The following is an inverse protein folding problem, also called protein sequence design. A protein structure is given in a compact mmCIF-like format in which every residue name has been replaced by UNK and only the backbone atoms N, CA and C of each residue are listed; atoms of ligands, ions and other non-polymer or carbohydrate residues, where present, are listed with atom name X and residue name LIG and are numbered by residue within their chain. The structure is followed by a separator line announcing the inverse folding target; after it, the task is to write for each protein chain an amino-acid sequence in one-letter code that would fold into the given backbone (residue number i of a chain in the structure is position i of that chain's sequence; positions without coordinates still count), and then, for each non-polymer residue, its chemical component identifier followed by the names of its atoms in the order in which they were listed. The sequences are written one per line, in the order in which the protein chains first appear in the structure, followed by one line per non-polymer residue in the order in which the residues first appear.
data_IF_560058414233
#
_entry.id   IF_560058414233
#
_cell.length_a   1.000
_cell.length_b   1.000
_cell.length_c   1.000
_cell.angle_alpha   90.00
_cell.angle_beta   90.00
_cell.angle_gamma   90.00
#
_symmetry.space_group_name_H-M   'P 1'
#
loop_
_entity.id
_entity.type
_entity.pdbx_description
1 polymer ?
#
# COMPACT_ATOMS: atom_id res chain seq x y z
N UNK A 1 -13.93 26.25 -4.49
CA UNK A 1 -14.33 25.37 -5.11
C UNK A 1 -13.76 24.88 -6.54
N UNK A 2 -12.33 23.98 -6.07
CA UNK A 2 -11.91 24.21 -7.27
C UNK A 2 -12.27 22.97 -8.38
N UNK A 3 -13.34 22.89 -8.97
CA UNK A 3 -13.12 21.95 -10.44
C UNK A 3 -12.40 21.43 -10.92
N UNK A 4 -11.61 20.07 -10.23
CA UNK A 4 -10.79 19.26 -11.14
C UNK A 4 -11.83 19.00 -12.16
N UNK A 5 -10.90 19.29 -13.30
CA UNK A 5 -11.57 18.35 -14.71
C UNK A 5 -11.14 17.35 -15.44
N UNK A 6 -11.66 16.30 -15.57
CA UNK A 6 -11.94 15.01 -16.28
C UNK A 6 -10.87 14.24 -16.43
N UNK A 7 -9.75 15.35 -17.33
CA UNK A 7 -8.54 14.75 -17.18
C UNK A 7 -8.14 13.95 -15.99
N UNK A 8 -8.18 14.71 -15.09
CA UNK A 8 -7.31 14.76 -13.62
C UNK A 8 -8.19 13.39 -12.88
N UNK A 9 -8.66 13.80 -13.03
CA UNK A 9 -9.57 12.19 -12.64
C UNK A 9 -9.29 11.22 -13.45
N UNK A 10 -9.49 11.05 -14.66
CA UNK A 10 -9.16 10.04 -15.73
C UNK A 10 -7.51 9.53 -14.83
N UNK A 11 -6.41 10.55 -14.98
CA UNK A 11 -5.25 10.68 -14.31
C UNK A 11 -4.90 9.58 -12.96
N UNK A 12 -6.21 9.96 -11.92
CA UNK A 12 -5.56 9.57 -10.81
C UNK A 12 -6.39 8.08 -10.68
N UNK A 13 -7.15 7.85 -11.99
CA UNK A 13 -8.01 6.29 -12.29
C UNK A 13 -7.17 5.78 -12.67
N UNK A 14 -6.02 5.82 -14.03
CA UNK A 14 -5.50 5.49 -15.37
C UNK A 14 -4.06 5.14 -14.33
N UNK A 15 -3.55 4.96 -13.25
CA UNK A 15 -2.59 4.47 -12.27
C UNK A 15 -1.11 4.78 -13.10
N UNK A 16 -1.49 5.81 -13.66
CA UNK A 16 -0.06 6.59 -14.15
C UNK A 16 0.44 7.44 -13.14
N UNK A 17 0.01 7.54 -11.56
CA UNK A 17 0.44 7.96 -10.45
C UNK A 17 0.63 6.89 -9.40
N UNK A 18 1.15 5.72 -9.84
CA UNK A 18 2.05 4.46 -9.03
C UNK A 18 3.02 4.46 -9.74
N UNK A 19 4.54 4.15 -9.27
CA UNK A 19 5.84 4.15 -9.58
C UNK A 19 5.49 2.34 -9.35
N UNK A 20 6.40 1.87 -10.52
CA UNK A 20 6.08 0.62 -10.65
C UNK A 20 6.38 -0.60 -9.59
N UNK A 21 7.38 0.75 -8.38
CA UNK A 21 7.78 0.06 -7.04
C UNK A 21 6.78 0.07 -6.01
N UNK A 22 5.69 0.68 -5.82
CA UNK A 22 4.39 0.96 -5.51
C UNK A 22 3.22 -0.39 -5.64
N UNK A 23 3.10 -0.59 -7.16
CA UNK A 23 2.73 -2.17 -7.19
C UNK A 23 3.40 -3.31 -7.11
N UNK A 24 5.23 -3.32 -6.74
CA UNK A 24 5.54 -4.42 -6.40
C UNK A 24 5.71 -4.59 -4.87
N UNK A 25 5.25 -3.21 -4.12
CA UNK A 25 5.28 -3.02 -3.08
C UNK A 25 4.20 -4.10 -2.34
N UNK A 26 2.91 -3.75 -2.76
CA UNK A 26 1.63 -4.19 -2.30
C UNK A 26 1.86 -6.01 -2.89
N UNK A 27 2.60 -6.33 -4.08
CA UNK A 27 2.24 -7.59 -4.16
C UNK A 27 3.58 -8.62 -2.97
N UNK A 28 4.10 -7.47 -2.38
CA UNK A 28 5.32 -7.87 -1.04
C UNK A 28 4.42 -8.29 0.05
N UNK A 29 3.68 -7.37 0.65
CA UNK A 29 2.54 -7.75 1.50
C UNK A 29 1.94 -9.08 1.21
N UNK A 30 1.10 -9.24 0.12
CA UNK A 30 0.65 -10.44 0.18
C UNK A 30 1.49 -11.21 0.38
N UNK A 31 3.01 -11.64 -0.55
CA UNK A 31 3.71 -12.68 -0.30
C UNK A 31 4.25 -12.59 1.29
N UNK A 32 4.27 -11.53 1.93
CA UNK A 32 4.48 -11.64 3.47
C UNK A 32 3.54 -12.35 4.68
N UNK A 33 2.06 -12.12 4.09
CA UNK A 33 0.78 -12.22 4.92
C UNK A 33 0.85 -13.60 4.54
N UNK A 34 1.21 -14.28 3.60
CA UNK A 34 0.87 -15.59 2.78
C UNK A 34 2.76 -16.40 3.03
N UNK A 35 3.26 -15.68 4.05
CA UNK A 35 4.71 -16.51 4.32
C UNK A 35 4.45 -17.59 4.91
N UNK A 36 4.70 -18.60 5.06
CA UNK A 36 4.60 -19.69 5.95
C UNK A 36 6.08 -20.29 7.25
N UNK A 37 7.02 -19.68 6.37
CA UNK A 37 7.90 -19.62 7.62
C UNK A 37 9.32 -18.05 8.03
N UNK A 38 9.57 -18.13 8.57
CA UNK A 38 10.36 -16.46 9.26
C UNK A 38 11.12 -16.31 8.67
N UNK A 39 12.24 -17.05 7.85
CA UNK A 39 12.83 -17.25 7.07
C UNK A 39 12.24 -16.20 5.45
N UNK A 40 10.81 -16.56 5.09
CA UNK A 40 10.29 -16.36 3.42
C UNK A 40 9.55 -14.62 3.83
N UNK A 41 9.38 -14.44 5.26
CA UNK A 41 8.77 -13.52 6.05
C UNK A 41 9.88 -11.99 5.97
N UNK A 42 11.23 -12.78 6.40
CA UNK A 42 12.21 -11.69 6.14
C UNK A 42 12.93 -11.71 5.52
N UNK A 43 13.21 -12.82 4.35
CA UNK A 43 13.39 -12.46 2.71
C UNK A 43 12.37 -11.61 2.08
N UNK A 44 10.68 -11.56 2.43
CA UNK A 44 9.93 -10.54 1.77
C UNK A 44 10.35 -9.34 2.61
N UNK A 45 10.52 -9.00 3.40
CA UNK A 45 10.37 -7.86 4.35
C UNK A 45 11.96 -7.06 4.15
N UNK A 46 13.11 -7.63 3.78
CA UNK A 46 14.45 -7.32 3.37
C UNK A 46 14.17 -6.71 1.81
N UNK A 47 13.03 -7.36 0.95
CA UNK A 47 13.11 -6.87 -0.17
C UNK A 47 11.89 -5.67 -0.10
N UNK A 48 11.07 -5.49 0.60
CA UNK A 48 10.26 -4.08 0.65
C UNK A 48 11.20 -3.38 1.14
N UNK A 49 11.74 -3.38 2.14
CA UNK A 49 12.91 -2.18 2.60
C UNK A 49 13.43 -1.98 1.88
N UNK A 50 14.11 -3.07 0.40
CA UNK A 50 15.37 -1.99 -0.52
C UNK A 50 14.33 -1.51 -1.69
N UNK A 51 13.25 -2.04 -1.73
CA UNK A 51 12.45 -1.45 -2.85
C UNK A 51 11.81 0.08 -2.24
N UNK A 52 11.36 0.25 -1.32
CA UNK A 52 10.91 1.35 -0.73
C UNK A 52 12.12 2.41 -1.06
N UNK A 53 11.67 3.42 -2.29
CA UNK A 53 12.25 4.78 -2.58
C UNK A 53 12.49 5.79 -1.50
N UNK A 54 11.06 5.69 -0.72
CA UNK A 54 11.26 6.68 0.30
C UNK A 54 10.68 6.11 1.38
N UNK A 55 10.94 6.90 2.71
CA UNK A 55 10.68 5.80 3.94
C UNK A 55 8.92 6.05 4.21
N UNK A 56 8.66 7.07 3.75
CA UNK A 56 7.01 6.85 3.89
C UNK A 56 6.16 5.68 2.99
N UNK A 57 6.93 5.02 1.89
CA UNK A 57 6.22 3.85 1.06
C UNK A 57 6.73 2.76 2.08
N UNK A 58 7.44 2.74 2.61
CA UNK A 58 7.87 1.86 3.57
C UNK A 58 6.91 1.40 4.98
N UNK A 59 6.38 2.83 5.22
CA UNK A 59 5.58 2.61 6.44
C UNK A 59 4.30 2.71 6.15
N UNK A 60 4.03 2.74 4.94
CA UNK A 60 2.38 1.98 4.41
C UNK A 60 2.35 0.79 4.00
N UNK A 61 3.47 0.43 3.72
CA UNK A 61 3.97 -0.71 3.46
C UNK A 61 3.98 -2.03 4.99
N UNK A 62 4.21 -1.27 6.30
CA UNK A 62 3.81 -1.87 7.30
C UNK A 62 2.59 -1.60 7.32
N UNK A 63 2.06 -0.66 7.42
CA UNK A 63 0.32 -0.29 7.98
C UNK A 63 0.10 -1.26 7.18
N UNK A 64 -0.34 -1.84 5.89
CA UNK A 64 -0.94 -2.35 4.96
C UNK A 64 -0.74 -3.93 5.14
N UNK A 65 0.24 -4.54 5.85
CA UNK A 65 0.31 -5.90 5.87
C UNK A 65 -0.86 -6.17 7.68
N UNK A 66 -0.27 -5.28 8.52
CA UNK A 66 -0.63 -5.23 9.80
C UNK A 66 -2.78 -4.98 9.29
N UNK A 67 -3.22 -4.33 8.66
CA UNK A 67 -4.28 -4.35 8.23
C UNK A 67 -4.52 -5.17 7.57
N UNK A 68 -4.34 -6.07 6.67
CA UNK A 68 -4.56 -7.48 5.77
C UNK A 68 -4.88 -8.08 7.14
N UNK A 69 -3.65 -8.38 7.86
CA UNK A 69 -3.79 -9.79 8.71
C UNK A 69 -5.43 -9.56 9.86
N UNK A 70 -5.54 -8.60 10.39
CA UNK A 70 -6.40 -7.61 10.68
C UNK A 70 -7.66 -7.69 10.27
N UNK A 71 -7.66 -7.35 8.89
CA UNK A 71 -9.20 -8.21 7.68
C UNK A 71 -9.19 -9.35 7.78
N UNK A 72 -7.76 -10.37 7.02
CA UNK A 72 -8.04 -12.30 6.95
C UNK A 72 -8.42 -12.26 8.25
N UNK A 73 -7.89 -12.06 9.35
CA UNK A 73 -8.39 -12.76 10.76
C UNK A 73 -10.17 -12.44 10.86
N UNK A 74 -10.72 -11.06 10.73
CA UNK A 74 -11.75 -10.78 11.18
C UNK A 74 -13.03 -11.60 10.79
N UNK A 75 -14.36 -12.07 11.21
CA UNK A 75 -15.44 -12.82 10.97
C UNK A 75 -16.43 -12.11 10.05
N UNK A 76 -15.94 -10.71 9.91
CA UNK A 76 -16.83 -10.13 9.24
C UNK A 76 -16.31 -9.93 7.37
N UNK A 77 -15.08 -10.60 7.50
CA UNK A 77 -15.00 -10.36 6.46
C UNK A 77 -14.78 -11.63 5.70
N UNK A 78 -16.01 -12.01 4.63
CA UNK A 78 -15.72 -13.21 3.89
C UNK A 78 -14.76 -13.62 3.27
N UNK A 79 -14.22 -13.09 2.87
CA UNK A 79 -12.83 -13.02 1.97
C UNK A 79 -11.61 -12.48 2.14
N UNK A 80 -10.33 -12.88 1.71
CA UNK A 80 -9.00 -12.81 2.45
C UNK A 80 -9.40 -10.92 1.37
N UNK A 81 -8.38 -10.36 1.84
CA UNK A 81 -7.61 -8.66 1.25
C UNK A 81 -7.70 -9.10 -0.31
N UNK A 82 -8.74 -8.39 -0.96
CA UNK A 82 -8.86 -7.98 -2.32
C UNK A 82 -7.00 -6.93 -2.97
N UNK A 83 -6.28 -7.35 -4.07
CA UNK A 83 -5.57 -6.61 -4.19
C UNK A 83 -5.93 -5.41 -4.91
N UNK A 84 -7.50 -4.74 -5.07
CA UNK A 84 -7.69 -3.33 -5.49
C UNK A 84 -7.96 -2.40 -3.90
N UNK A 85 -8.50 -3.47 -3.31
CA UNK A 85 -8.32 -3.07 -1.88
C UNK A 85 -7.51 -2.79 -0.98
N UNK A 86 -6.16 -3.51 -1.21
CA UNK A 86 -4.69 -3.23 -0.90
C UNK A 86 -4.27 -1.70 -1.95
N UNK A 87 -4.42 -1.71 -3.17
CA UNK A 87 -4.43 -0.62 -3.76
C UNK A 87 -4.61 0.37 -3.21
N UNK A 88 -6.08 0.55 -3.18
CA UNK A 88 -6.96 1.87 -2.01
C UNK A 88 -6.16 2.33 -0.90
N UNK A 89 -5.86 1.06 0.04
CA UNK A 89 -5.49 1.65 1.17
C UNK A 89 -4.19 2.01 0.91
N UNK A 90 -3.21 1.84 -0.07
CA UNK A 90 -1.78 2.10 -0.06
C UNK A 90 -1.39 3.16 -0.58
N UNK A 91 -2.58 3.88 -1.39
CA UNK A 91 -2.31 5.19 -2.38
C UNK A 91 -3.15 6.20 -1.17
N UNK A 92 -4.43 5.72 -0.86
CA UNK A 92 -4.99 6.43 0.60
C UNK A 92 -4.08 6.96 1.36
N UNK A 93 -3.45 6.32 2.20
CA UNK A 93 -2.39 6.36 3.20
C UNK A 93 -1.19 7.39 2.63
N UNK A 94 -0.31 6.71 1.73
CA UNK A 94 0.60 7.68 1.08
C UNK A 94 0.68 9.01 0.71
N UNK A 95 -1.01 9.21 0.18
CA UNK A 95 -1.66 10.99 0.36
C UNK A 95 -1.54 11.46 1.90
N UNK A 96 -2.29 10.59 2.62
CA UNK A 96 -2.33 11.13 4.10
C UNK A 96 -1.19 11.66 4.61
N UNK A 97 0.05 10.36 4.60
CA UNK A 97 1.40 11.04 5.21
C UNK A 97 2.34 11.68 4.17
N UNK A 98 1.90 12.47 2.84
CA UNK A 98 2.68 13.08 2.11
C UNK A 98 1.99 14.43 2.56
N UNK A 99 0.56 14.72 2.76
CA UNK A 99 0.05 15.95 2.94
C UNK A 99 0.23 16.21 4.46
N UNK A 100 0.43 15.32 5.22
CA UNK A 100 0.61 15.64 6.32
C UNK A 100 2.50 15.79 6.69
N UNK A 101 3.27 16.01 5.95
CA UNK A 101 4.47 16.57 5.73
C UNK A 101 4.34 18.04 5.41
N UNK A 102 3.72 18.42 4.13
CA UNK A 102 3.08 19.68 3.78
C UNK A 102 2.66 20.47 4.56
N UNK A 103 1.63 20.43 5.78
CA UNK A 103 1.19 20.90 6.67
C UNK A 103 2.13 21.06 7.55
N UNK A 104 2.78 21.00 8.38
CA UNK A 104 3.91 20.87 9.57
C UNK A 104 5.14 21.84 9.01
N UNK A 105 4.95 22.24 7.98
CA UNK A 105 6.72 23.26 7.27
C UNK A 105 5.93 24.83 7.51
#
# INVERSE_FOLDING_TARGET
MIQLNKDQEHKIWSGEIMRGNDLRLIELAFDYVSAETEAQAKQVYDQAAALAAEIINFSVWLELIDYMEKWNQSNEHKAPMSRASALQFFSTRQTELNSAQIGNS
#
